data_IF_239259885923
#
_entry.id   IF_239259885923
#
_cell.length_a   1.000
_cell.length_b   1.000
_cell.length_c   1.000
_cell.angle_alpha   90.00
_cell.angle_beta   90.00
_cell.angle_gamma   90.00
#
_symmetry.space_group_name_H-M   'P 1'
#
loop_
_entity.id
_entity.type
_entity.pdbx_description
1 polymer ?
#
# COMPACT_ATOMS: atom_id res chain seq x y z
N UNK A 1 1.93 9.21 10.52
CA UNK A 1 2.75 8.95 11.58
C UNK A 1 2.21 10.50 12.46
N UNK A 2 2.02 11.93 11.66
CA UNK A 2 1.85 13.00 11.78
C UNK A 2 0.21 12.89 12.20
N UNK A 3 -0.74 12.63 11.52
CA UNK A 3 -2.03 12.23 12.28
C UNK A 3 -2.22 11.80 13.68
N UNK A 4 -1.48 11.26 13.42
CA UNK A 4 -1.76 9.73 15.12
C UNK A 4 -0.85 10.41 16.39
N UNK A 5 0.09 10.90 16.17
CA UNK A 5 0.73 11.72 17.08
C UNK A 5 1.78 12.50 16.82
N UNK A 6 1.65 13.68 16.08
CA UNK A 6 2.20 15.31 15.75
C UNK A 6 3.45 14.93 15.24
N UNK A 7 4.15 15.89 15.25
CA UNK A 7 5.73 15.76 15.22
C UNK A 7 6.38 15.55 15.86
N UNK A 8 5.96 15.02 17.69
CA UNK A 8 6.79 14.29 18.24
C UNK A 8 7.05 13.21 17.69
N UNK A 9 5.92 12.32 17.81
CA UNK A 9 5.93 10.77 17.31
C UNK A 9 6.76 10.47 15.86
N UNK A 10 6.82 11.80 14.51
CA UNK A 10 7.38 11.36 13.45
C UNK A 10 8.73 11.82 13.72
N UNK A 11 9.22 12.31 14.62
CA UNK A 11 10.49 12.79 15.22
C UNK A 11 10.90 11.33 15.76
N UNK A 12 10.55 11.07 16.48
CA UNK A 12 10.61 9.52 17.66
C UNK A 12 11.05 8.14 16.84
N UNK A 13 9.92 8.01 15.08
CA UNK A 13 10.42 7.06 14.57
C UNK A 13 11.20 7.35 13.29
N UNK A 14 10.89 8.41 12.60
CA UNK A 14 12.09 8.57 11.59
C UNK A 14 13.20 9.31 12.03
N UNK A 15 13.30 9.70 12.79
CA UNK A 15 14.70 10.39 13.40
C UNK A 15 15.76 9.19 14.88
N UNK A 16 15.14 9.63 16.09
CA UNK A 16 15.65 8.94 17.32
C UNK A 16 15.73 7.66 17.05
N UNK A 17 15.30 6.33 15.87
CA UNK A 17 14.48 4.81 16.41
C UNK A 17 15.36 4.60 15.18
N UNK A 18 15.54 5.55 14.06
CA UNK A 18 16.06 5.34 12.88
C UNK A 18 17.84 5.10 13.02
N UNK A 19 18.09 6.28 14.16
CA UNK A 19 19.72 6.68 14.27
C UNK A 19 19.91 5.73 15.27
N UNK A 20 19.31 5.07 16.10
CA UNK A 20 19.66 3.88 17.17
C UNK A 20 19.33 2.77 16.56
N UNK A 21 18.85 2.55 15.37
CA UNK A 21 18.23 0.97 15.10
C UNK A 21 17.15 0.52 15.20
N UNK A 22 16.88 1.15 16.25
CA UNK A 22 15.38 0.50 16.92
C UNK A 22 14.08 0.42 15.68
N UNK A 23 13.84 1.32 14.35
CA UNK A 23 13.13 1.55 13.71
C UNK A 23 14.17 1.55 12.51
N UNK A 24 13.84 0.50 11.17
CA UNK A 24 14.22 0.51 10.00
C UNK A 24 13.18 0.98 9.09
N UNK A 25 13.90 1.97 8.00
CA UNK A 25 12.93 2.17 6.56
C UNK A 25 13.03 1.47 5.58
N UNK A 26 12.07 0.76 4.98
CA UNK A 26 12.01 -0.06 3.61
C UNK A 26 12.72 0.92 2.69
N UNK A 27 13.62 0.45 1.93
CA UNK A 27 14.53 1.31 0.87
C UNK A 27 14.42 0.85 -0.57
N UNK A 28 13.72 -0.31 -0.63
CA UNK A 28 13.50 -1.24 -2.39
C UNK A 28 11.98 -1.01 -2.00
N UNK A 29 11.50 -1.65 -1.28
CA UNK A 29 10.18 -1.72 -1.77
C UNK A 29 9.11 -2.06 -0.53
N UNK A 30 7.63 -1.87 -0.28
CA UNK A 30 7.28 -2.05 1.09
C UNK A 30 6.40 -3.57 1.54
N UNK A 31 7.48 -4.62 0.11
CA UNK A 31 7.20 -6.05 0.52
C UNK A 31 8.18 -6.66 1.28
N UNK A 32 9.52 -5.82 1.77
CA UNK A 32 10.48 -5.75 2.36
C UNK A 32 9.90 -6.06 3.81
N UNK A 33 9.02 -5.57 4.23
CA UNK A 33 7.94 -5.19 5.66
C UNK A 33 7.91 -6.61 6.41
N UNK A 34 6.73 -7.39 5.14
CA UNK A 34 6.41 -8.69 5.94
C UNK A 34 7.77 -9.99 6.01
N UNK A 35 8.76 -9.65 4.77
CA UNK A 35 9.43 -10.83 5.10
C UNK A 35 9.97 -10.64 6.13
N UNK A 36 10.35 -9.00 6.60
CA UNK A 36 11.77 -8.84 7.69
C UNK A 36 10.84 -9.15 9.17
N UNK A 37 9.59 -9.27 9.00
CA UNK A 37 8.70 -9.96 10.54
C UNK A 37 8.83 -11.53 10.53
N UNK A 38 8.04 -12.31 9.00
CA UNK A 38 8.39 -13.62 9.02
C UNK A 38 10.02 -14.21 9.66
N UNK A 39 10.65 -13.32 9.41
CA UNK A 39 12.85 -13.26 9.42
C UNK A 39 12.74 -13.06 11.11
N UNK A 40 11.86 -12.34 11.66
CA UNK A 40 12.01 -12.11 13.07
C UNK A 40 12.91 -10.46 12.97
N UNK A 41 13.05 -10.22 11.85
CA UNK A 41 14.04 -9.14 12.01
C UNK A 41 13.23 -7.49 12.03
N UNK A 42 11.86 -7.71 12.07
CA UNK A 42 10.63 -6.76 12.73
C UNK A 42 9.86 -7.23 13.59
N UNK A 43 9.01 -6.73 14.59
CA UNK A 43 7.96 -6.80 15.03
C UNK A 43 6.87 -6.55 14.46
N UNK A 44 6.68 -5.83 13.67
CA UNK A 44 5.44 -5.19 13.28
C UNK A 44 5.84 -3.72 11.95
N UNK A 45 4.87 -3.25 11.28
CA UNK A 45 5.56 -2.13 10.63
C UNK A 45 4.52 -2.30 9.51
N UNK A 46 4.10 -0.58 9.11
CA UNK A 46 3.67 0.28 8.58
C UNK A 46 3.20 -0.59 6.82
N UNK A 47 1.81 -0.31 6.42
CA UNK A 47 2.02 -0.46 4.57
C UNK A 47 0.85 -0.70 4.61
N UNK A 48 0.40 -0.69 3.08
CA UNK A 48 -0.58 -1.07 2.46
C UNK A 48 -1.36 -2.33 2.95
N UNK A 49 -2.92 -1.95 2.88
CA UNK A 49 -3.82 -2.77 3.47
C UNK A 49 -3.78 -4.23 2.31
N UNK A 50 -3.59 -4.34 1.07
CA UNK A 50 -3.36 -4.85 0.41
C UNK A 50 -1.86 -5.92 0.21
N UNK A 51 -1.12 -5.25 0.60
CA UNK A 51 -0.17 -6.48 1.21
C UNK A 51 -0.25 -7.24 2.35
N UNK A 52 -1.16 -6.77 3.54
CA UNK A 52 -1.70 -7.67 4.46
C UNK A 52 -2.64 -8.94 3.71
N UNK A 53 -3.39 -8.14 2.77
CA UNK A 53 -4.33 -9.50 2.18
C UNK A 53 -3.34 -10.37 1.46
N UNK A 54 -2.68 -9.87 0.39
CA UNK A 54 -1.78 -10.66 -0.06
C UNK A 54 -1.15 -11.66 0.85
N UNK A 55 0.04 -11.19 1.74
CA UNK A 55 0.32 -12.23 2.94
C UNK A 55 -0.95 -13.33 3.00
N UNK A 56 -1.99 -13.06 4.04
CA UNK A 56 -2.82 -13.91 4.04
C UNK A 56 -3.59 -14.95 2.80
N UNK A 57 -4.00 -14.16 2.02
CA UNK A 57 -4.35 -15.12 0.81
C UNK A 57 -3.29 -15.89 0.46
N UNK A 58 -1.71 -16.18 0.67
CA UNK A 58 -0.67 -16.76 0.34
C UNK A 58 -0.19 -17.75 1.46
N UNK A 59 -1.41 -17.33 2.69
CA UNK A 59 -0.82 -18.88 3.73
C UNK A 59 -0.11 -18.26 4.33
N UNK A 60 1.05 -16.76 4.08
CA UNK A 60 1.51 -16.51 5.13
C UNK A 60 1.83 -16.09 6.65
N UNK A 61 2.37 -16.41 7.86
CA UNK A 61 1.95 -16.04 9.13
C UNK A 61 2.17 -14.44 9.46
N UNK A 62 1.07 -13.67 8.42
CA UNK A 62 1.47 -12.37 8.48
C UNK A 62 -0.65 -12.07 8.62
N UNK A 63 -0.03 -10.90 10.25
CA UNK A 63 -1.63 -10.50 10.58
C UNK A 63 -1.29 -9.26 10.38
N UNK A 64 -2.86 -7.88 10.20
CA UNK A 64 -2.68 -6.70 9.96
C UNK A 64 -3.63 -6.27 10.95
N UNK A 65 -3.52 -4.93 11.25
CA UNK A 65 -3.68 -4.17 12.60
C UNK A 65 -4.97 -3.17 12.24
N UNK A 66 -6.02 -2.74 12.19
CA UNK A 66 -5.83 -1.44 11.27
C UNK A 66 -6.16 -0.38 12.28
N UNK A 67 -5.89 0.67 11.45
CA UNK A 67 -5.21 1.97 11.53
C UNK A 67 -6.60 2.77 11.70
N UNK A 68 -6.87 3.60 12.99
CA UNK A 68 -8.06 4.63 12.99
C UNK A 68 -8.58 5.42 11.57
N UNK A 69 -9.46 5.38 11.26
CA UNK A 69 -10.20 6.21 10.36
C UNK A 69 -9.06 7.51 10.01
N UNK A 70 -9.40 8.74 10.90
CA UNK A 70 -8.72 10.12 11.46
C UNK A 70 -7.36 9.60 11.38
N UNK A 71 -6.58 8.75 11.73
CA UNK A 71 -5.12 8.42 11.96
C UNK A 71 -4.62 8.01 10.72
N UNK A 72 -5.26 7.83 9.27
CA UNK A 72 -5.04 6.80 8.44
C UNK A 72 -4.73 7.57 6.60
N UNK A 73 -4.61 6.86 6.18
CA UNK A 73 -4.53 7.68 4.31
C UNK A 73 -5.10 6.60 3.56
N UNK A 74 -6.18 7.22 2.74
CA UNK A 74 -6.65 6.21 2.05
C UNK A 74 -5.93 7.04 0.19
N UNK A 75 -5.16 6.25 -0.22
CA UNK A 75 -4.77 6.39 -1.47
C UNK A 75 -5.44 6.34 -2.73
N UNK A 76 -5.23 7.18 -3.57
CA UNK A 76 -6.35 7.09 -4.90
C UNK A 76 -5.61 6.79 -6.21
N UNK A 77 -5.70 5.68 -6.61
CA UNK A 77 -4.50 4.89 -7.47
C UNK A 77 -5.04 5.60 -9.32
N UNK A 78 -4.64 5.84 -10.35
CA UNK A 78 -5.33 6.46 -11.46
C UNK A 78 -4.06 5.63 -12.88
N UNK A 79 -4.28 5.42 -13.86
CA UNK A 79 -3.54 4.63 -14.87
C UNK A 79 -4.26 5.92 -16.31
N UNK A 80 -2.59 6.00 -16.82
CA UNK A 80 -3.24 6.62 -17.92
C UNK A 80 -2.09 5.61 -19.54
N UNK A 81 -2.77 6.63 -20.59
CA UNK A 81 -2.01 6.31 -21.41
C UNK A 81 -0.97 7.31 -21.73
N UNK A 82 0.35 7.12 -21.58
CA UNK A 82 1.57 7.61 -22.01
C UNK A 82 1.50 8.25 -23.88
N UNK A 83 1.77 9.75 -23.66
CA UNK A 83 2.13 10.28 -24.60
C UNK A 83 2.94 10.11 -25.93
N UNK A 84 2.41 9.42 -26.88
CA UNK A 84 3.46 8.52 -27.76
C UNK A 84 3.63 7.07 -27.35
N UNK A 85 2.92 6.46 -26.76
CA UNK A 85 3.06 4.62 -26.76
C UNK A 85 2.56 4.39 -27.84
N UNK A 86 3.81 3.07 -28.04
CA UNK A 86 3.93 2.81 -29.37
C UNK A 86 2.41 1.60 -29.46
N UNK A 87 1.68 0.93 -28.66
CA UNK A 87 0.71 0.35 -28.56
C UNK A 87 -0.56 1.06 -27.93
N UNK A 88 -0.67 2.04 -28.32
CA UNK A 88 -2.09 2.99 -27.70
C UNK A 88 -3.84 1.90 -27.81
N UNK A 89 -3.90 1.30 -28.58
CA UNK A 89 -5.01 0.35 -28.74
C UNK A 89 -4.92 -0.12 -27.56
N UNK A 90 -3.72 -1.37 -27.15
CA UNK A 90 -3.30 -2.42 -26.43
C UNK A 90 -3.68 -1.78 -24.76
N UNK A 91 -3.19 -0.36 -24.81
CA UNK A 91 -2.74 0.56 -23.74
C UNK A 91 -4.28 0.96 -23.00
N UNK A 92 -5.32 1.31 -23.98
CA UNK A 92 -6.59 1.86 -24.12
C UNK A 92 -7.45 0.93 -23.68
N UNK A 93 -7.55 -0.42 -24.14
CA UNK A 93 -7.58 -1.87 -23.76
C UNK A 93 -7.83 -2.28 -22.27
N UNK A 94 -6.57 -2.12 -22.00
CA UNK A 94 -6.03 -2.38 -20.64
C UNK A 94 -6.84 -1.86 -19.63
N UNK A 95 -6.71 -0.08 -20.14
CA UNK A 95 -7.27 1.01 -19.22
C UNK A 95 -8.74 0.87 -18.80
N UNK A 96 -9.52 0.31 -19.61
CA UNK A 96 -10.93 -0.13 -19.77
C UNK A 96 -11.20 -1.78 -18.71
N UNK A 97 -10.11 -2.33 -19.15
CA UNK A 97 -10.46 -3.64 -18.30
C UNK A 97 -10.50 -3.58 -16.50
N UNK A 98 -8.87 -2.93 -16.74
CA UNK A 98 -9.37 -2.85 -14.69
C UNK A 98 -9.88 -1.95 -14.38
N UNK A 99 -11.15 -1.22 -14.81
CA UNK A 99 -12.25 -0.09 -14.42
C UNK A 99 -13.58 -1.19 -14.80
N UNK A 100 -13.18 -2.29 -15.71
CA UNK A 100 -14.43 -3.34 -15.82
C UNK A 100 -14.91 -3.69 -14.33
N UNK A 101 -16.28 -4.82 -14.32
CA UNK A 101 -16.91 -4.85 -12.97
C UNK A 101 -15.63 -6.56 -12.76
N UNK A 102 -15.31 -6.36 -13.93
CA UNK A 102 -14.57 -8.17 -13.17
C UNK A 102 -13.28 -7.56 -12.90
N UNK A 103 -12.08 -6.53 -13.56
CA UNK A 103 -11.46 -6.05 -13.14
C UNK A 103 -11.39 -5.36 -11.90
N UNK A 104 -12.45 -4.79 -11.31
CA UNK A 104 -12.64 -4.08 -9.93
C UNK A 104 -12.93 -5.21 -9.17
N UNK A 105 -13.41 -6.05 -9.52
CA UNK A 105 -13.49 -7.58 -8.32
C UNK A 105 -12.60 -8.15 -8.17
N UNK A 106 -11.64 -7.96 -8.89
CA UNK A 106 -9.63 -8.10 -9.02
C UNK A 106 -9.76 -7.53 -7.69
N UNK A 107 -9.65 -6.65 -8.06
CA UNK A 107 -8.91 -5.24 -7.48
C UNK A 107 -9.55 -5.78 -5.82
N UNK A 108 -11.19 -6.15 -5.49
CA UNK A 108 -11.68 -6.05 -4.02
C UNK A 108 -11.21 -7.00 -3.24
N UNK A 109 -10.88 -8.17 -3.92
CA UNK A 109 -9.72 -9.23 -3.35
C UNK A 109 -8.95 -9.10 -2.42
N UNK A 110 -8.26 -8.00 -2.72
CA UNK A 110 -6.44 -7.07 -2.56
C UNK A 110 -7.49 -6.10 -1.32
N UNK A 111 -8.82 -5.88 -1.30
CA UNK A 111 -9.04 -4.41 -0.63
C UNK A 111 -9.10 -3.37 -1.30
N UNK A 112 -8.96 -3.38 -2.24
CA UNK A 112 -9.09 -1.93 -2.98
C UNK A 112 -10.67 -1.74 -2.94
N UNK A 113 -11.20 -0.48 -3.26
CA UNK A 113 -12.42 0.01 -3.16
C UNK A 113 -12.65 0.58 -5.00
N UNK A 114 -13.84 0.85 -5.29
CA UNK A 114 -13.53 1.54 -6.82
C UNK A 114 -13.87 3.08 -6.34
N UNK A 115 -13.39 3.43 -7.00
CA UNK A 115 -13.11 5.29 -6.97
C UNK A 115 -14.86 5.89 -7.85
N UNK A 116 -15.55 6.19 -6.61
CA UNK A 116 -16.43 6.74 -7.10
C UNK A 116 -16.30 8.63 -7.27
N UNK A 117 -15.19 8.99 -7.34
CA UNK A 117 -15.13 10.98 -7.12
C UNK A 117 -15.50 11.41 -8.79
N UNK A 118 -15.17 12.71 -8.56
CA UNK A 118 -16.02 12.87 -10.03
C UNK A 118 -14.48 12.61 -10.97
N UNK A 119 -14.70 12.07 -12.52
CA UNK A 119 -13.78 12.30 -13.60
C UNK A 119 -12.72 13.12 -13.69
N UNK A 120 -11.37 13.35 -13.04
CA UNK A 120 -10.82 14.20 -14.07
C UNK A 120 -10.80 14.81 -15.31
#
# INVERSE_FOLDING_TARGET
LGKAGGDALVTSVYKTKVADGSSVLTHIHHRQTPLWIMQGKAQAGVTWKSEVMFQKQAGHPIEGVDIPADQNSTAIYAGAVVKGAAHREAATRWLEFIRSPEGLSIFGRYGFNPYTGPAK
#
